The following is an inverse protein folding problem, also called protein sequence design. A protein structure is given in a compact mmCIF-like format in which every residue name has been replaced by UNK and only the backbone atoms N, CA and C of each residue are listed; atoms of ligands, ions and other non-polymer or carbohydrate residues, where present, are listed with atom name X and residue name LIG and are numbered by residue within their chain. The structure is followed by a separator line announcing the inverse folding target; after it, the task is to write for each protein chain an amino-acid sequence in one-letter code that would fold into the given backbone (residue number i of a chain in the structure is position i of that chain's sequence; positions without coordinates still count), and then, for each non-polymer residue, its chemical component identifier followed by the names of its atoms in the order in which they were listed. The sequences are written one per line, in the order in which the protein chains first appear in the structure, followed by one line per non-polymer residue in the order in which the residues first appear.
data_IF_834304185337
#
_entry.id   IF_834304185337
#
_cell.length_a   1.000
_cell.length_b   1.000
_cell.length_c   1.000
_cell.angle_alpha   90.00
_cell.angle_beta   90.00
_cell.angle_gamma   90.00
#
_symmetry.space_group_name_H-M   'P 1'
#
loop_
_entity.id
_entity.type
_entity.pdbx_description
1 polymer ?
#
# COMPACT_ATOMS: atom_id res chain seq x y z
N UNK A 1 -26.67 14.06 5.31
CA UNK A 1 -26.67 14.30 4.07
C UNK A 1 -25.27 14.61 3.04
N UNK A 2 -24.85 14.08 2.28
CA UNK A 2 -23.65 13.94 1.43
C UNK A 2 -23.86 15.09 0.71
N UNK A 3 -23.13 16.46 0.50
CA UNK A 3 -23.09 18.03 -0.12
C UNK A 3 -22.23 16.81 -1.64
N UNK A 4 -23.07 16.51 -2.38
CA UNK A 4 -22.86 15.68 -3.78
C UNK A 4 -21.93 16.90 -4.50
N UNK A 5 -21.89 18.25 -4.31
CA UNK A 5 -20.77 19.04 -4.92
C UNK A 5 -19.89 19.92 -3.71
N UNK A 6 -18.39 19.91 -3.63
CA UNK A 6 -17.64 20.38 -2.83
C UNK A 6 -18.00 22.21 -3.01
N UNK A 7 -17.90 22.91 -2.09
CA UNK A 7 -17.85 24.79 -2.30
C UNK A 7 -16.57 24.81 -1.77
N UNK A 8 -16.43 26.26 -2.26
CA UNK A 8 -15.22 26.89 -2.10
C UNK A 8 -15.15 26.81 -0.20
N UNK A 9 -16.28 27.44 0.73
CA UNK A 9 -15.93 27.28 1.56
C UNK A 9 -15.60 26.29 2.46
N UNK A 10 -15.99 24.47 1.58
CA UNK A 10 -15.39 23.69 2.09
C UNK A 10 -14.04 23.03 1.88
N UNK A 11 -12.93 24.10 1.03
CA UNK A 11 -11.70 24.17 0.77
C UNK A 11 -10.67 23.85 2.41
N UNK A 12 -10.75 24.95 3.00
CA UNK A 12 -10.05 24.42 4.74
C UNK A 12 -10.49 23.32 5.24
N UNK A 13 -11.68 22.35 5.09
CA UNK A 13 -11.87 21.13 6.03
C UNK A 13 -11.12 19.93 5.22
N UNK A 14 -11.46 20.06 3.67
CA UNK A 14 -10.81 19.74 2.46
C UNK A 14 -9.06 19.24 2.64
N UNK A 15 -8.56 20.25 2.97
CA UNK A 15 -7.20 20.52 2.94
C UNK A 15 -6.88 19.88 4.48
N UNK A 16 -7.61 20.08 5.60
CA UNK A 16 -7.57 19.51 6.84
C UNK A 16 -7.47 18.20 6.74
N UNK A 17 -8.48 17.17 5.97
CA UNK A 17 -8.65 15.89 5.87
C UNK A 17 -7.37 15.52 5.22
N UNK A 18 -7.44 16.31 4.08
CA UNK A 18 -5.97 15.88 3.32
C UNK A 18 -4.50 15.83 4.12
N UNK A 19 -4.09 16.80 4.66
CA UNK A 19 -2.44 16.99 5.86
C UNK A 19 -2.55 16.35 6.91
N UNK A 20 -4.32 15.52 7.47
CA UNK A 20 -4.36 14.16 8.31
C UNK A 20 -4.42 12.86 7.83
N UNK A 21 -4.82 12.93 6.50
CA UNK A 21 -4.28 11.62 6.37
C UNK A 21 -2.96 11.42 5.39
N UNK A 22 -2.30 12.29 4.77
CA UNK A 22 -0.71 12.87 5.01
C UNK A 22 0.08 12.31 6.18
N UNK A 23 -0.56 12.83 7.41
CA UNK A 23 0.35 12.25 8.78
C UNK A 23 -0.28 10.97 8.75
N UNK A 24 -1.44 10.31 8.88
CA UNK A 24 -1.31 9.44 9.00
C UNK A 24 -0.54 8.20 8.25
N UNK A 25 -0.87 8.19 6.83
CA UNK A 25 0.10 7.49 5.69
C UNK A 25 1.74 7.82 5.92
N UNK A 26 2.60 8.61 6.26
CA UNK A 26 3.58 8.70 7.20
C UNK A 26 4.15 7.91 8.38
N UNK A 27 3.14 8.07 8.93
CA UNK A 27 2.83 6.48 10.43
C UNK A 27 2.84 5.96 10.02
N UNK A 28 1.47 5.28 9.29
CA UNK A 28 1.64 4.07 8.25
C UNK A 28 2.66 3.53 7.64
N UNK A 29 3.84 4.27 6.70
CA UNK A 29 4.79 3.99 6.45
C UNK A 29 5.65 3.89 7.07
N UNK A 30 6.31 4.13 8.43
CA UNK A 30 6.88 4.43 8.97
C UNK A 30 6.57 3.41 9.94
N UNK A 31 5.65 2.54 10.21
CA UNK A 31 5.42 1.12 10.98
C UNK A 31 5.20 -0.03 10.39
N UNK A 32 5.22 0.30 9.38
CA UNK A 32 5.21 -0.34 8.29
C UNK A 32 4.28 -1.37 7.88
N UNK A 33 2.92 -0.89 7.84
CA UNK A 33 1.26 -1.36 8.08
C UNK A 33 0.73 -0.63 6.66
N UNK A 34 0.63 -1.78 5.54
CA UNK A 34 0.53 -1.22 4.52
C UNK A 34 -1.48 -1.18 4.03
N UNK A 35 -2.23 -2.00 5.44
CA UNK A 35 -3.48 -1.80 5.72
C UNK A 35 -4.07 -0.45 5.49
N UNK A 36 -3.17 0.27 6.90
CA UNK A 36 -3.68 1.14 7.46
C UNK A 36 -3.34 2.37 6.29
N UNK A 37 -1.89 2.23 5.40
CA UNK A 37 -1.15 3.02 4.74
C UNK A 37 -2.20 3.21 3.64
N UNK A 38 -2.84 2.08 3.02
CA UNK A 38 -3.28 1.79 1.67
C UNK A 38 -5.04 2.80 2.28
N UNK A 39 -5.51 2.35 3.43
CA UNK A 39 -6.72 3.46 3.63
C UNK A 39 -7.00 4.71 3.64
N UNK A 40 -5.32 5.08 4.43
CA UNK A 40 -5.28 7.19 4.40
C UNK A 40 -4.93 7.16 3.01
N UNK A 41 -4.46 6.51 2.50
CA UNK A 41 -3.94 6.84 0.61
C UNK A 41 -5.28 7.09 -0.04
N UNK A 42 -6.24 6.42 0.02
CA UNK A 42 -7.67 6.38 -0.14
C UNK A 42 -8.21 7.65 0.12
N UNK A 43 -7.95 7.94 1.35
CA UNK A 43 -8.67 8.96 2.13
C UNK A 43 -8.43 10.05 1.11
N UNK A 44 -6.87 10.51 1.30
CA UNK A 44 -6.58 12.11 0.77
C UNK A 44 -6.31 12.29 -0.84
N UNK A 45 -6.63 10.64 -1.52
CA UNK A 45 -6.99 11.07 -2.73
C UNK A 45 -8.32 10.93 -2.88
N UNK A 46 -9.30 10.89 -2.16
CA UNK A 46 -10.65 11.52 -2.29
C UNK A 46 -10.96 13.22 -1.87
N UNK A 47 -9.80 13.40 -0.76
CA UNK A 47 -9.83 14.90 -0.48
C UNK A 47 -9.22 15.39 -2.04
N UNK A 48 -8.02 15.36 -2.11
CA UNK A 48 -7.60 15.66 -3.69
C UNK A 48 -8.07 16.26 -4.87
N UNK A 49 -9.25 14.51 -5.07
CA UNK A 49 -10.31 14.68 -6.10
C UNK A 49 -11.50 15.43 -6.11
N UNK A 50 -11.91 15.82 -4.22
CA UNK A 50 -12.77 16.87 -4.41
C UNK A 50 -11.97 18.23 -4.78
N UNK A 51 -10.81 18.62 -4.23
CA UNK A 51 -10.00 19.98 -4.73
C UNK A 51 -10.09 19.93 -6.33
N UNK A 52 -9.92 18.90 -6.72
CA UNK A 52 -9.71 18.91 -8.84
C UNK A 52 -10.60 19.04 -9.18
N UNK A 53 -12.28 18.44 -8.20
CA UNK A 53 -13.73 18.98 -9.03
C UNK A 53 -13.77 20.28 -8.69
N UNK A 54 -13.53 20.95 -7.64
CA UNK A 54 -13.71 22.41 -7.09
C UNK A 54 -13.06 22.93 -8.75
N UNK A 55 -12.03 22.71 -8.67
CA UNK A 55 -11.06 23.30 -9.71
C UNK A 55 -11.83 23.44 -10.79
N UNK A 56 -12.14 22.43 -11.50
CA UNK A 56 -12.95 22.37 -12.82
C UNK A 56 -14.45 22.82 -12.62
N UNK A 57 -15.30 23.32 -11.79
CA UNK A 57 -16.31 23.82 -12.02
C UNK A 57 -16.28 25.38 -11.82
N UNK A 58 -14.83 25.75 -10.75
CA UNK A 58 -15.26 26.79 -10.19
C UNK A 58 -13.53 27.95 -10.76
N UNK A 59 -12.73 27.27 -11.82
CA UNK A 59 -11.70 27.56 -12.18
C UNK A 59 -10.07 27.44 -11.09
N UNK A 60 -9.02 27.66 -11.33
CA UNK A 60 -7.89 27.67 -10.26
C UNK A 60 -7.90 29.04 -9.39
N UNK A 61 -8.69 30.25 -9.66
CA UNK A 61 -8.49 31.17 -8.57
C UNK A 61 -9.35 30.94 -7.61
N UNK A 62 -10.41 30.41 -7.12
CA UNK A 62 -11.15 29.58 -6.13
C UNK A 62 -9.85 29.05 -5.35
N UNK A 63 -8.35 28.69 -5.82
CA UNK A 63 -7.59 28.05 -4.42
C UNK A 63 -6.23 28.88 -4.46
N UNK A 64 -6.84 30.05 -5.14
CA UNK A 64 -5.21 30.86 -5.18
C UNK A 64 -4.44 31.16 -3.86
N UNK A 65 -5.53 31.04 -2.85
CA UNK A 65 -4.99 31.95 -1.80
C UNK A 65 -4.91 30.70 -1.04
N UNK A 66 -4.49 29.18 -1.27
CA UNK A 66 -4.31 27.72 -0.71
C UNK A 66 -3.62 27.69 -1.41
N UNK A 67 -2.92 27.98 -2.25
CA UNK A 67 -1.50 27.49 -3.31
C UNK A 67 -0.27 27.31 -2.31
N UNK A 68 0.08 27.58 -1.44
CA UNK A 68 1.73 26.83 -0.92
C UNK A 68 0.95 26.13 0.12
N UNK A 69 -0.07 26.00 0.50
CA UNK A 69 -0.82 24.83 1.55
C UNK A 69 -0.77 23.67 0.10
N UNK A 70 -1.50 23.12 -0.40
CA UNK A 70 -2.04 22.86 -1.80
C UNK A 70 -0.67 22.24 -2.20
N UNK A 71 0.20 23.20 -1.94
CA UNK A 71 2.01 22.15 -2.99
C UNK A 71 2.75 21.84 -1.66
N UNK A 72 2.66 22.30 -0.96
CA UNK A 72 3.68 21.80 0.39
C UNK A 72 2.86 20.41 0.78
N UNK A 73 1.23 20.25 0.56
CA UNK A 73 0.90 18.90 1.26
C UNK A 73 0.87 18.03 0.12
N UNK A 74 1.22 18.41 -1.63
CA UNK A 74 1.73 17.31 -2.46
C UNK A 74 3.12 16.85 -2.47
N UNK A 75 3.93 17.54 -1.96
CA UNK A 75 5.57 17.12 -2.01
C UNK A 75 5.07 16.42 -0.50
N UNK A 76 4.48 16.23 0.53
CA UNK A 76 4.30 15.46 1.81
C UNK A 76 3.62 14.55 1.22
N UNK A 77 2.87 14.36 0.20
CA UNK A 77 2.06 13.53 0.08
C UNK A 77 2.71 12.56 -1.00
N UNK A 78 3.80 13.23 -1.89
CA UNK A 78 5.02 12.25 -2.98
C UNK A 78 5.37 11.61 -2.39
N UNK A 79 6.55 12.28 -1.62
CA UNK A 79 7.30 11.51 -0.16
C UNK A 79 6.84 10.50 0.45
N UNK A 80 5.70 10.71 0.81
CA UNK A 80 5.20 9.62 2.18
C UNK A 80 4.72 8.08 0.76
N UNK A 81 4.70 8.16 -0.47
CA UNK A 81 4.30 7.15 -1.24
C UNK A 81 5.91 6.97 -1.43
N UNK A 82 6.53 7.52 -1.83
CA UNK A 82 7.88 7.04 -2.96
C UNK A 82 8.93 6.09 -1.19
N UNK A 83 8.04 6.18 -0.01
CA UNK A 83 8.48 5.56 1.07
C UNK A 83 8.34 3.54 0.88
N UNK A 84 7.09 3.73 0.27
CA UNK A 84 6.87 2.63 -0.14
C UNK A 84 7.67 1.41 -1.18
N UNK A 85 8.22 2.15 -2.19
CA UNK A 85 8.76 1.55 -2.97
C UNK A 85 9.97 0.09 -2.44
N UNK A 86 11.28 1.04 -1.07
CA UNK A 86 11.95 -0.02 -1.24
C UNK A 86 11.03 -1.14 0.08
N UNK A 87 9.97 -1.00 0.91
CA UNK A 87 8.97 -1.96 1.32
C UNK A 87 8.63 -3.05 0.68
N UNK A 88 8.25 -2.54 -0.73
CA UNK A 88 7.70 -3.83 -1.77
C UNK A 88 8.43 -4.27 -2.33
N UNK A 89 9.57 -3.92 -2.51
CA UNK A 89 11.20 -4.74 -2.63
C UNK A 89 11.31 -6.01 -1.90
N UNK A 90 11.62 -5.08 -0.74
CA UNK A 90 11.64 -6.45 0.34
C UNK A 90 10.95 -7.47 0.92
N UNK A 91 9.61 -6.78 0.37
CA UNK A 91 8.39 -7.90 0.60
C UNK A 91 8.82 -9.02 -0.28
N UNK A 92 8.59 -8.77 -1.93
CA UNK A 92 9.11 -9.41 -3.24
C UNK A 92 9.94 -10.45 -3.05
N UNK A 93 11.04 -10.01 -2.13
CA UNK A 93 12.30 -10.95 -2.06
C UNK A 93 12.03 -11.63 -1.24
N UNK A 94 11.53 -11.62 0.32
CA UNK A 94 11.33 -12.05 1.10
C UNK A 94 10.32 -13.43 0.30
N UNK A 95 9.23 -12.95 -0.60
CA UNK A 95 8.56 -14.00 -1.04
C UNK A 95 8.91 -15.14 -1.86
N UNK A 96 9.96 -14.12 -2.95
CA UNK A 96 10.93 -15.02 -3.68
C UNK A 96 11.61 -16.33 -2.46
N UNK A 97 12.46 -15.87 -1.48
CA UNK A 97 13.28 -16.53 -0.78
C UNK A 97 12.12 -17.98 0.04
N UNK A 98 11.27 -17.32 0.20
CA UNK A 98 9.98 -18.37 0.45
C UNK A 98 9.66 -19.40 -0.34
N UNK A 99 9.67 -18.85 -1.78
CA UNK A 99 8.63 -19.86 -2.40
C UNK A 99 10.30 -20.90 -2.42
N UNK A 100 11.81 -20.68 -2.76
CA UNK A 100 12.77 -21.34 -3.18
C UNK A 100 12.95 -22.29 -1.60
N UNK A 101 12.83 -21.90 -0.75
CA UNK A 101 12.30 -23.14 0.71
C UNK A 101 11.29 -23.78 -0.13
N UNK A 102 10.56 -23.49 0.23
CA UNK A 102 9.27 -24.16 -0.17
C UNK A 102 9.40 -25.64 -1.37
N UNK A 103 10.12 -25.47 -2.63
CA UNK A 103 10.15 -25.79 -3.40
C UNK A 103 11.38 -26.57 -2.57
N UNK A 104 12.37 -26.56 -2.16
CA UNK A 104 13.27 -27.78 -1.40
C UNK A 104 12.38 -28.39 -0.69
N UNK A 105 11.59 -27.31 0.21
CA UNK A 105 11.03 -28.37 1.28
C UNK A 105 10.30 -29.87 0.55
N UNK A 106 9.33 -29.69 -0.45
CA UNK A 106 8.87 -30.50 -1.64
C UNK A 106 9.67 -31.27 -2.14
N UNK A 107 10.95 -31.33 -2.56
CA UNK A 107 11.92 -31.75 -2.82
C UNK A 107 12.55 -32.76 -1.74
N UNK A 108 12.62 -32.61 -0.61
CA UNK A 108 13.18 -33.31 0.18
C UNK A 108 12.19 -34.68 1.29
N UNK A 109 10.71 -33.80 0.92
CA UNK A 109 9.73 -34.42 1.53
C UNK A 109 9.12 -35.98 0.14
N UNK A 110 9.83 -35.29 -1.08
CA UNK A 110 9.57 -36.38 -2.12
C UNK A 110 10.14 -37.33 -1.92
N UNK A 111 11.95 -37.01 -1.86
CA UNK A 111 12.62 -37.69 -1.51
C UNK A 111 12.59 -38.68 -0.50
N UNK A 112 12.07 -38.59 0.92
CA UNK A 112 11.93 -39.17 2.03
C UNK A 112 10.84 -39.93 1.51
N UNK A 113 9.80 -39.83 1.18
CA UNK A 113 8.58 -40.34 0.79
C UNK A 113 8.91 -41.62 -0.16
N UNK A 114 9.79 -41.38 -0.70
CA UNK A 114 10.44 -42.20 -1.78
C UNK A 114 11.16 -43.67 -1.41
N UNK A 115 12.20 -43.32 -0.03
CA UNK A 115 12.98 -44.05 0.45
C UNK A 115 12.05 -44.76 0.89
N UNK A 116 11.02 -44.02 1.58
CA UNK A 116 10.11 -45.06 2.50
C UNK A 116 9.17 -45.61 2.02
N UNK A 117 8.70 -45.67 0.49
CA UNK A 117 8.43 -46.46 0.06
C UNK A 117 9.00 -47.80 -0.61
N UNK A 118 9.95 -47.06 -1.45
CA UNK A 118 11.28 -48.05 -1.97
C UNK A 118 11.94 -49.10 -0.46
N UNK A 119 12.34 -48.67 0.19
CA UNK A 119 12.83 -49.56 1.58
C UNK A 119 11.65 -50.49 1.63
N UNK A 120 10.31 -50.52 1.88
CA UNK A 120 9.83 -51.68 2.17
C UNK A 120 9.73 -52.48 0.86
N UNK A 121 9.63 -52.04 0.08
CA UNK A 121 9.95 -52.59 -1.90
C UNK A 121 11.10 -53.43 -1.38
N UNK A 122 11.88 -53.35 -1.09
CA UNK A 122 13.55 -54.02 -1.02
C UNK A 122 13.26 -55.04 0.40
N UNK A 123 12.58 -54.77 1.69
CA UNK A 123 12.13 -55.79 2.62
C UNK A 123 11.38 -56.87 2.08
N UNK A 124 10.53 -56.81 1.49
CA UNK A 124 9.17 -57.35 0.73
C UNK A 124 10.02 -58.75 -0.29
N UNK A 125 11.04 -58.07 -1.29
CA UNK A 125 11.89 -59.40 -1.25
C UNK A 125 13.20 -59.98 -1.21
N UNK A 126 13.15 -59.98 0.24
CA UNK A 126 14.34 -60.51 0.66
C UNK A 126 14.14 -62.06 1.65
N UNK A 127 12.37 -62.32 1.53
CA UNK A 127 11.91 -63.19 2.80
C UNK A 127 11.95 -64.44 1.49
#
# INVERSE_FOLDING_TARGET
MRKDTPEISDIPEILGQWRRSSDSMQEAAASRNFSLFSRFFKKGSDSLNSLLLLIGKKGKECVSEYRDEIDSLLEKWKSCSELLSPWMNEIKEKIKKQHKTNMNDKKILNAYNFLKKSGNNLRVKAK
#
